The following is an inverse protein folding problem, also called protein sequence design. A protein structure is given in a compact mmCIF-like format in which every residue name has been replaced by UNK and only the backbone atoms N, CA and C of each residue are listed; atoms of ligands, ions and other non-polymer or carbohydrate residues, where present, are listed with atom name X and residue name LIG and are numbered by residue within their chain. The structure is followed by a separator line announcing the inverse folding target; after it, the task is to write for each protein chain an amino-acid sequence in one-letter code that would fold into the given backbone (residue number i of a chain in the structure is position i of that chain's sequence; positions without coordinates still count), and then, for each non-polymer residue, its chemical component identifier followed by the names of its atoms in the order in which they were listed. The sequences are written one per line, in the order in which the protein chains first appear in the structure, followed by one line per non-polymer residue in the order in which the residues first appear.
data_IF_249885756256
#
_entry.id   IF_249885756256
#
_cell.length_a   1.000
_cell.length_b   1.000
_cell.length_c   1.000
_cell.angle_alpha   90.00
_cell.angle_beta   90.00
_cell.angle_gamma   90.00
#
_symmetry.space_group_name_H-M   'P 1'
#
loop_
_entity.id
_entity.type
_entity.pdbx_description
1 polymer ?
#
# COMPACT_ATOMS: atom_id res chain seq x y z
N UNK A 1 12.07 -12.17 25.30
CA UNK A 1 12.38 -11.59 23.71
C UNK A 1 11.94 -12.20 22.47
N UNK A 2 11.08 -11.29 21.21
CA UNK A 2 10.99 -11.97 20.15
C UNK A 2 12.13 -12.29 19.23
N UNK A 3 11.74 -13.49 18.43
CA UNK A 3 13.12 -14.05 18.00
C UNK A 3 13.31 -12.92 16.95
N UNK A 4 14.38 -13.08 16.52
CA UNK A 4 14.78 -12.23 15.58
C UNK A 4 14.25 -12.92 13.88
N UNK A 5 13.61 -11.70 13.59
CA UNK A 5 13.34 -11.90 11.89
C UNK A 5 14.41 -11.83 10.92
N UNK A 6 14.75 -12.68 9.99
CA UNK A 6 15.53 -12.65 9.43
C UNK A 6 15.28 -11.31 7.77
N UNK A 7 16.14 -10.78 7.37
CA UNK A 7 16.05 -9.97 6.19
C UNK A 7 14.93 -11.06 4.89
N UNK A 8 14.52 -10.48 4.19
CA UNK A 8 13.73 -11.03 2.95
C UNK A 8 14.59 -10.07 1.27
N UNK A 9 14.93 -11.38 0.46
CA UNK A 9 14.72 -10.35 -0.70
C UNK A 9 13.60 -9.89 -0.99
N UNK A 10 13.26 -8.61 -0.89
CA UNK A 10 11.99 -8.15 -1.21
C UNK A 10 11.16 -8.30 -3.09
N UNK A 11 12.18 -8.16 -3.97
CA UNK A 11 11.92 -8.54 -5.02
C UNK A 11 11.38 -9.84 -5.50
N UNK A 12 12.20 -10.62 -4.65
CA UNK A 12 11.93 -12.18 -5.00
C UNK A 12 10.42 -12.40 -4.01
N UNK A 13 10.46 -11.86 -3.10
CA UNK A 13 8.88 -12.25 -2.25
C UNK A 13 7.54 -11.31 -3.53
N UNK A 14 7.97 -10.46 -3.87
CA UNK A 14 6.78 -9.94 -4.78
C UNK A 14 6.64 -10.89 -5.58
N UNK A 15 7.72 -10.86 -6.51
CA UNK A 15 7.56 -12.44 -7.85
C UNK A 15 7.17 -13.25 -7.30
N UNK A 16 6.80 -14.11 -6.26
CA UNK A 16 6.68 -15.14 -5.62
C UNK A 16 5.07 -15.04 -5.21
N UNK A 17 4.81 -13.90 -4.85
CA UNK A 17 3.34 -13.39 -4.49
C UNK A 17 2.47 -13.03 -5.50
N UNK A 18 3.18 -12.40 -6.75
CA UNK A 18 2.15 -11.56 -7.72
C UNK A 18 1.37 -12.07 -8.15
N UNK A 19 0.94 -13.51 -7.93
CA UNK A 19 -0.59 -14.07 -8.30
C UNK A 19 -1.49 -13.53 -7.70
N UNK A 20 -1.18 -13.15 -5.66
CA UNK A 20 -1.92 -12.62 -4.85
C UNK A 20 -2.10 -11.13 -5.14
N UNK A 21 -1.22 -10.64 -5.91
CA UNK A 21 -1.01 -9.10 -5.62
C UNK A 21 -1.93 -8.02 -6.71
N UNK A 22 -2.89 -8.91 -7.21
CA UNK A 22 -4.46 -9.04 -7.86
C UNK A 22 -5.72 -9.78 -7.70
N UNK A 23 -6.34 -9.25 -8.37
CA UNK A 23 -7.82 -9.72 -8.39
C UNK A 23 -8.15 -11.21 -8.13
N UNK A 24 -8.65 -12.18 -7.00
CA UNK A 24 -9.47 -11.66 -6.35
C UNK A 24 -9.15 -11.24 -4.66
N UNK A 25 -7.92 -11.32 -4.72
CA UNK A 25 -6.76 -11.19 -3.27
C UNK A 25 -6.57 -9.65 -3.26
N UNK A 26 -5.88 -9.02 -4.46
CA UNK A 26 -5.01 -7.38 -4.32
C UNK A 26 -3.70 -7.11 -3.61
N UNK A 27 -3.92 -7.82 -2.12
CA UNK A 27 -2.65 -7.48 -1.09
C UNK A 27 -2.18 -8.70 -0.35
N UNK A 28 -1.32 -8.31 0.37
CA UNK A 28 -0.90 -9.59 1.21
C UNK A 28 0.19 -9.05 2.41
N UNK A 29 -0.06 -9.38 3.24
CA UNK A 29 0.83 -8.55 4.73
C UNK A 29 2.33 -9.68 4.80
N UNK A 30 3.19 -9.00 4.80
CA UNK A 30 4.41 -10.01 4.64
C UNK A 30 4.71 -10.74 6.17
N UNK A 31 4.49 -9.93 7.35
CA UNK A 31 4.77 -10.28 8.50
C UNK A 31 3.33 -10.70 9.29
N UNK A 32 2.42 -11.51 9.76
CA UNK A 32 1.47 -11.56 9.96
C UNK A 32 0.95 -11.39 11.41
N UNK A 33 2.32 -11.89 12.02
CA UNK A 33 2.14 -11.51 13.97
C UNK A 33 2.86 -9.99 14.76
N UNK A 34 3.16 -9.17 13.46
CA UNK A 34 4.24 -8.18 13.64
C UNK A 34 3.16 -7.37 14.17
N UNK A 35 3.90 -6.03 15.00
CA UNK A 35 3.22 -4.92 15.59
C UNK A 35 2.77 -3.88 14.39
N UNK A 36 3.87 -3.69 13.45
CA UNK A 36 4.16 -2.98 12.11
C UNK A 36 3.63 -3.77 10.78
N UNK A 37 2.72 -3.34 10.26
CA UNK A 37 2.14 -3.78 8.61
C UNK A 37 2.33 -3.56 7.97
N UNK A 38 3.68 -4.58 7.26
CA UNK A 38 4.45 -4.30 5.77
C UNK A 38 2.87 -4.95 5.31
N UNK A 39 2.13 -4.18 4.39
CA UNK A 39 1.46 -4.69 3.35
C UNK A 39 1.63 -4.14 2.10
N UNK A 40 1.89 -5.92 1.49
CA UNK A 40 1.98 -5.02 -0.49
C UNK A 40 0.96 -5.22 -1.00
N UNK A 41 0.19 -4.59 -1.53
CA UNK A 41 -0.92 -3.91 -2.55
C UNK A 41 -0.56 -3.99 -3.83
N UNK A 42 -1.48 -4.60 -4.94
CA UNK A 42 -0.84 -4.58 -5.84
C UNK A 42 -2.91 -4.18 -6.59
N UNK A 43 -2.62 -4.39 -7.88
CA UNK A 43 -3.53 -3.65 -9.08
C UNK A 43 -4.06 -4.78 -10.14
N UNK A 44 -5.50 -4.44 -10.58
CA UNK A 44 -6.26 -3.33 -10.47
C UNK A 44 -7.18 -3.40 -9.14
N UNK A 45 -6.77 -2.63 -8.57
CA UNK A 45 -7.88 -2.32 -7.65
C UNK A 45 -8.83 -0.77 -7.16
N UNK A 46 -9.83 -0.35 -7.49
CA UNK A 46 -10.42 0.63 -7.49
C UNK A 46 -11.55 0.79 -6.67
N UNK A 47 -11.51 1.18 -5.77
CA UNK A 47 -12.35 1.13 -4.71
C UNK A 47 -12.89 2.88 -4.26
N UNK A 48 -14.19 3.16 -3.83
CA UNK A 48 -15.39 4.39 -3.48
C UNK A 48 -15.09 4.58 -2.05
N UNK A 49 -14.89 3.74 -1.31
CA UNK A 49 -14.80 3.84 0.40
C UNK A 49 -13.15 5.05 0.74
N UNK A 50 -13.59 5.18 1.66
CA UNK A 50 -12.21 6.18 2.17
C UNK A 50 -11.80 5.19 3.23
N UNK A 51 -10.35 5.18 3.51
CA UNK A 51 -10.03 4.75 4.70
C UNK A 51 -9.86 5.79 5.92
N UNK A 52 -9.72 5.45 7.42
CA UNK A 52 -9.34 6.08 8.05
C UNK A 52 -8.40 5.49 8.91
N UNK A 53 -7.48 5.76 9.54
CA UNK A 53 -5.98 4.75 10.16
C UNK A 53 -5.71 6.17 11.03
N UNK A 54 -5.74 5.67 12.85
CA UNK A 54 -5.67 6.39 13.54
C UNK A 54 -3.45 6.83 13.59
N UNK A 55 -2.94 5.83 12.83
CA UNK A 55 -1.28 5.80 12.87
C UNK A 55 -1.39 6.99 11.38
N UNK A 56 0.33 7.22 10.85
CA UNK A 56 0.50 7.20 9.63
C UNK A 56 0.49 5.78 8.80
N UNK A 57 0.31 6.19 7.52
CA UNK A 57 1.00 5.09 6.43
C UNK A 57 1.59 5.49 5.39
N UNK A 58 2.94 4.62 5.61
CA UNK A 58 3.71 5.05 4.57
C UNK A 58 3.56 4.07 3.15
N UNK A 59 3.62 4.75 2.03
CA UNK A 59 3.74 4.50 1.05
C UNK A 59 4.92 4.60 0.39
N UNK A 60 5.13 3.30 -0.54
CA UNK A 60 6.29 3.05 -1.21
C UNK A 60 5.69 2.48 -2.44
N UNK A 61 5.64 3.43 -3.63
CA UNK A 61 5.32 2.81 -4.84
C UNK A 61 6.94 2.01 -5.75
N UNK A 62 6.39 0.58 -5.93
CA UNK A 62 7.31 -0.21 -6.99
C UNK A 62 7.48 -0.17 -7.83
N UNK A 63 5.95 -0.80 -8.20
CA UNK A 63 5.87 -0.58 -10.14
C UNK A 63 4.55 0.02 -10.25
N UNK A 64 4.50 0.94 -11.53
CA UNK A 64 3.49 1.39 -11.74
C UNK A 64 2.90 2.93 -11.06
N UNK A 65 1.88 3.46 -11.59
CA UNK A 65 1.86 5.08 -10.48
C UNK A 65 0.40 4.63 -10.35
N UNK A 66 -0.04 4.94 -9.27
CA UNK A 66 -1.01 5.46 -8.59
C UNK A 66 -1.43 6.88 -7.62
N UNK A 67 -3.02 7.11 -7.99
CA UNK A 67 -3.45 8.24 -7.03
C UNK A 67 -4.42 7.60 -5.91
N UNK A 68 -3.69 8.25 -4.90
CA UNK A 68 -3.99 8.19 -3.39
C UNK A 68 -5.54 9.45 -3.41
N UNK A 69 -6.06 9.25 -3.33
CA UNK A 69 -7.90 10.13 -2.99
C UNK A 69 -7.51 10.36 -1.31
N UNK A 70 -7.79 11.31 -0.97
CA UNK A 70 -7.15 12.01 0.30
C UNK A 70 -8.60 12.87 0.60
N UNK A 71 -9.05 13.21 1.80
CA UNK A 71 -10.06 14.33 2.52
C UNK A 71 -8.81 15.43 3.42
N UNK A 72 -8.39 16.40 2.63
CA UNK A 72 -7.61 17.15 3.18
C UNK A 72 -8.42 18.77 3.64
N UNK A 73 -8.70 19.06 4.89
CA UNK A 73 -9.42 19.98 5.76
C UNK A 73 -11.28 19.79 4.80
N UNK A 74 -11.34 19.11 4.72
CA UNK A 74 -13.07 18.92 4.08
C UNK A 74 -12.78 18.96 2.60
N UNK A 75 -11.77 19.09 1.91
CA UNK A 75 -11.58 19.06 0.47
C UNK A 75 -10.70 17.97 0.15
N UNK A 76 -11.87 17.23 -0.89
CA UNK A 76 -11.23 16.41 -2.11
C UNK A 76 -10.22 16.50 -2.57
N UNK A 77 -8.95 15.83 -2.91
CA UNK A 77 -7.65 15.58 -3.02
C UNK A 77 -7.08 14.34 -3.79
N UNK A 78 -6.44 14.93 -4.77
CA UNK A 78 -5.81 13.70 -5.74
C UNK A 78 -4.13 13.45 -5.90
N UNK A 79 -3.89 12.47 -5.00
CA UNK A 79 -2.24 12.67 -4.62
C UNK A 79 -1.69 11.93 -5.70
N UNK A 80 -1.13 12.29 -6.73
CA UNK A 80 -0.50 11.08 -7.40
C UNK A 80 1.28 10.66 -6.77
N UNK A 81 1.30 8.84 -6.74
CA UNK A 81 2.30 8.71 -6.36
C UNK A 81 2.76 7.58 -7.27
N UNK A 82 3.85 8.01 -8.12
CA UNK A 82 4.75 7.53 -9.22
C UNK A 82 5.34 6.44 -8.91
N UNK A 83 5.97 5.76 -9.76
CA UNK A 83 6.81 4.47 -9.97
C UNK A 83 7.74 5.54 -9.08
N UNK A 84 8.65 4.60 -8.01
CA UNK A 84 9.81 5.03 -7.03
C UNK A 84 9.97 6.17 -6.24
N UNK A 85 8.54 6.48 -5.98
CA UNK A 85 7.81 7.55 -5.03
C UNK A 85 7.90 7.04 -3.67
N UNK A 86 8.40 7.59 -2.59
CA UNK A 86 7.60 7.17 -1.20
C UNK A 86 6.73 8.81 -0.95
N UNK A 87 5.75 7.97 -0.11
CA UNK A 87 4.58 9.49 0.40
C UNK A 87 4.40 9.23 1.83
N UNK A 88 4.44 9.64 2.91
CA UNK A 88 3.77 9.26 4.62
C UNK A 88 2.58 10.44 4.72
N UNK A 89 2.02 9.30 4.42
CA UNK A 89 0.50 9.67 5.20
C UNK A 89 -0.08 10.26 6.10
N UNK A 90 -0.01 11.55 6.74
CA UNK A 90 -0.21 11.73 8.45
C UNK A 90 -1.54 11.30 8.70
N UNK A 91 -1.31 10.53 10.09
CA UNK A 91 -2.48 9.67 10.82
C UNK A 91 -4.09 10.81 10.69
N UNK A 92 -5.08 9.97 10.37
CA UNK A 92 -6.54 10.45 10.51
C UNK A 92 -6.57 11.44 9.40
N UNK A 93 -6.21 11.23 8.02
CA UNK A 93 -6.38 11.22 6.96
C UNK A 93 -7.23 10.45 6.17
N UNK A 94 -8.82 10.81 5.83
CA UNK A 94 -9.13 9.98 5.03
C UNK A 94 -9.17 9.54 3.36
N UNK A 95 -8.77 8.49 3.34
CA UNK A 95 -7.56 8.27 2.04
C UNK A 95 -8.47 7.06 0.90
N UNK A 96 -8.44 7.14 -0.36
CA UNK A 96 -8.86 5.66 -1.03
C UNK A 96 -7.73 5.55 -2.19
N UNK A 97 -7.34 4.49 -2.11
CA UNK A 97 -6.12 4.34 -3.10
C UNK A 97 -6.71 4.15 -4.15
N UNK A 98 -6.60 4.52 -5.46
CA UNK A 98 -6.91 3.88 -6.46
C UNK A 98 -5.63 3.35 -7.20
N UNK A 99 -5.82 2.08 -7.93
CA UNK A 99 -4.69 1.47 -8.31
C UNK A 99 -5.12 0.83 -9.38
N UNK A 100 -4.65 1.20 -10.92
CA UNK A 100 -4.43 0.67 -12.07
C UNK A 100 -3.86 -1.17 -12.02
N UNK A 101 -4.12 -1.20 -13.60
CA UNK A 101 -3.31 -2.60 -13.60
C UNK A 101 -1.48 -3.01 -13.79
N UNK A 102 -1.06 -4.10 -13.13
CA UNK A 102 0.20 -4.26 -12.73
C UNK A 102 1.03 -2.88 -12.22
N UNK A 103 0.26 -2.88 -11.07
CA UNK A 103 1.04 -1.49 -10.02
C UNK A 103 1.64 -2.55 -8.69
N UNK A 104 2.42 -3.05 -8.36
CA UNK A 104 2.68 -3.07 -6.58
C UNK A 104 3.57 -1.97 -5.79
N UNK A 105 2.84 -1.59 -4.46
CA UNK A 105 2.93 -1.03 -3.54
C UNK A 105 3.21 -1.30 -2.38
N UNK A 106 4.02 -0.60 -1.36
CA UNK A 106 3.69 -0.69 0.52
C UNK A 106 2.47 0.11 0.17
#
# INVERSE_FOLDING_TARGET
MAPMIQPINFKQWIEDNRKLLKPPVGNKCIYEDAEFIIMVVGGPNARKDYHFEEGEEFFYQIEGDITLKVIDNGEPKDIPIREGEIFLLPPRMPHSPQRPANTVGL
#
